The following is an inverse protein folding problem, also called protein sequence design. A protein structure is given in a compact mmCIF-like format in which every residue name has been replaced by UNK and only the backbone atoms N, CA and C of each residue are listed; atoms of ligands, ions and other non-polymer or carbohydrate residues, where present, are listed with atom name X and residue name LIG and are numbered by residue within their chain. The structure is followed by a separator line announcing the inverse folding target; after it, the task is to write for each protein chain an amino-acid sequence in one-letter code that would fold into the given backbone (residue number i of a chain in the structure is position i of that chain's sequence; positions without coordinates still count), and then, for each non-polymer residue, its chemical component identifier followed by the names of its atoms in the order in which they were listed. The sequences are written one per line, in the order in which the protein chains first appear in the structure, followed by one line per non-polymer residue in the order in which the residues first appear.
data_IF_004001511416
#
_entry.id   IF_004001511416
#
_cell.length_a   1.000
_cell.length_b   1.000
_cell.length_c   1.000
_cell.angle_alpha   90.00
_cell.angle_beta   90.00
_cell.angle_gamma   90.00
#
_symmetry.space_group_name_H-M   'P 1'
#
loop_
_entity.id
_entity.type
_entity.pdbx_description
1 polymer ?
#
# COMPACT_ATOMS: atom_id res chain seq x y z
N UNK A 1 -16.73 17.66 60.05
CA UNK A 1 -17.62 17.69 58.66
C UNK A 1 -16.09 18.21 57.47
N UNK A 2 -16.22 17.08 56.98
CA UNK A 2 -15.68 16.79 55.97
C UNK A 2 -15.89 15.79 54.84
N UNK A 3 -16.95 16.33 53.96
CA UNK A 3 -17.31 15.69 52.84
C UNK A 3 -16.29 15.64 51.47
N UNK A 4 -16.17 14.41 51.51
CA UNK A 4 -15.34 14.14 50.38
C UNK A 4 -15.83 14.03 49.33
N UNK A 5 -16.18 14.80 47.95
CA UNK A 5 -16.42 14.64 46.77
C UNK A 5 -16.20 13.78 45.89
N UNK A 6 -16.06 12.13 45.49
CA UNK A 6 -15.95 11.91 44.24
C UNK A 6 -16.05 12.31 43.33
N UNK A 7 -15.05 12.61 42.51
CA UNK A 7 -15.17 13.13 41.51
C UNK A 7 -15.25 12.20 40.17
N UNK A 8 -16.29 11.62 39.64
CA UNK A 8 -16.15 10.46 38.82
C UNK A 8 -15.58 11.26 37.35
N UNK A 9 -14.56 10.63 37.14
CA UNK A 9 -14.06 10.92 35.51
C UNK A 9 -14.96 9.82 34.67
N UNK A 10 -16.23 10.75 33.94
CA UNK A 10 -16.51 10.06 32.85
C UNK A 10 -15.94 9.91 31.63
N UNK A 11 -15.41 8.54 31.22
CA UNK A 11 -14.51 8.29 29.96
C UNK A 11 -15.49 8.76 28.79
N UNK A 12 -14.56 9.80 28.16
CA UNK A 12 -14.73 10.51 26.49
C UNK A 12 -14.95 9.44 25.55
N UNK A 13 -15.90 9.69 24.85
CA UNK A 13 -16.66 8.66 23.88
C UNK A 13 -15.00 8.50 22.55
N UNK A 14 -14.43 7.78 22.23
CA UNK A 14 -13.35 7.94 21.23
C UNK A 14 -13.83 7.94 20.14
N UNK A 15 -14.32 9.30 19.61
CA UNK A 15 -14.89 9.55 18.24
C UNK A 15 -14.17 8.90 17.02
N UNK A 16 -14.80 7.57 16.67
CA UNK A 16 -14.85 7.13 15.47
C UNK A 16 -15.42 7.48 14.50
N UNK A 17 -14.81 8.53 13.99
CA UNK A 17 -15.55 9.28 12.81
C UNK A 17 -14.68 9.17 11.54
N UNK A 18 -14.98 9.00 10.58
CA UNK A 18 -14.52 8.56 9.19
C UNK A 18 -13.57 9.83 9.00
N UNK A 19 -11.72 9.93 8.57
CA UNK A 19 -11.65 11.13 8.69
C UNK A 19 -11.67 11.35 7.15
N UNK A 20 -11.77 12.61 6.64
CA UNK A 20 -12.07 13.17 5.45
C UNK A 20 -10.73 13.58 5.07
N UNK A 21 -9.84 13.76 3.51
CA UNK A 21 -9.17 14.78 2.92
C UNK A 21 -9.87 14.98 1.74
N UNK A 22 -9.86 16.32 1.57
CA UNK A 22 -10.51 17.07 0.67
C UNK A 22 -9.61 18.30 -0.14
N UNK A 23 -9.35 18.60 -1.54
CA UNK A 23 -8.88 19.28 -2.30
C UNK A 23 -8.84 18.95 -3.92
N UNK A 24 -7.67 19.92 -4.62
CA UNK A 24 -7.50 19.61 -5.42
C UNK A 24 -6.72 18.53 -5.82
N UNK A 25 -6.97 17.12 -6.74
CA UNK A 25 -5.98 16.12 -6.51
C UNK A 25 -4.96 16.27 -7.55
N UNK A 26 -3.97 15.92 -6.72
CA UNK A 26 -2.62 15.33 -8.48
C UNK A 26 -2.44 13.99 -8.00
N UNK A 27 -2.27 13.31 -9.74
CA UNK A 27 -2.56 11.78 -9.41
C UNK A 27 -1.19 11.19 -9.43
N UNK A 28 -0.77 10.55 -8.72
CA UNK A 28 0.40 9.99 -8.52
C UNK A 28 0.83 8.84 -9.45
N UNK A 29 -0.31 7.74 -9.35
CA UNK A 29 -0.15 6.52 -10.25
C UNK A 29 -1.68 5.92 -9.92
N UNK A 30 -1.83 4.52 -10.68
CA UNK A 30 -3.54 4.49 -11.21
C UNK A 30 -4.29 4.28 -9.73
N UNK A 31 -4.00 4.46 -8.69
CA UNK A 31 -4.54 3.64 -7.54
C UNK A 31 -4.36 4.96 -6.30
N UNK A 32 -3.46 6.25 -6.35
CA UNK A 32 -2.44 6.75 -5.85
C UNK A 32 -3.37 8.27 -5.72
N UNK A 33 -3.72 9.05 -5.16
CA UNK A 33 -3.78 10.29 -5.05
C UNK A 33 -3.20 11.33 -4.14
N UNK A 34 -2.69 12.08 -4.41
CA UNK A 34 -2.14 13.18 -3.62
C UNK A 34 -2.84 15.02 -3.49
N UNK A 35 -3.63 14.84 -2.13
CA UNK A 35 -4.48 15.91 -1.96
C UNK A 35 -4.07 16.59 -0.66
N UNK A 36 -3.52 18.29 -0.51
CA UNK A 36 -3.40 18.96 -0.06
C UNK A 36 -1.96 18.74 0.78
N UNK A 37 -1.32 17.41 -0.27
CA UNK A 37 0.38 17.13 0.29
C UNK A 37 0.19 15.68 1.31
N UNK A 38 -1.42 15.11 1.13
CA UNK A 38 -1.27 13.95 1.56
C UNK A 38 -1.40 13.13 0.52
N UNK A 39 -0.79 11.77 0.75
CA UNK A 39 -0.88 10.65 -0.23
C UNK A 39 -2.08 9.47 0.00
N UNK A 40 -3.16 9.59 -0.55
CA UNK A 40 -3.92 8.50 -0.38
C UNK A 40 -4.20 7.73 -1.22
N UNK A 41 -3.94 6.39 -0.73
CA UNK A 41 -4.73 4.94 -1.80
C UNK A 41 -6.07 4.81 -1.49
N UNK A 42 -6.62 4.61 -3.05
CA UNK A 42 -8.01 4.33 -3.61
C UNK A 42 -8.23 2.67 -2.66
N UNK A 43 -9.18 2.53 -2.00
CA UNK A 43 -9.26 1.64 -0.77
C UNK A 43 -10.41 0.82 -1.59
N UNK A 44 -10.03 -0.59 -1.35
CA UNK A 44 -10.85 -1.72 -2.07
C UNK A 44 -10.14 -1.81 -3.85
N UNK A 45 -9.51 -1.28 -4.21
CA UNK A 45 -8.82 -1.45 -5.73
C UNK A 45 -7.28 -1.88 -5.98
N UNK A 46 -6.79 -2.33 -6.77
CA UNK A 46 -5.67 -2.51 -7.42
C UNK A 46 -5.01 -2.44 -8.75
N UNK A 47 -4.24 -1.13 -8.96
CA UNK A 47 -4.14 -0.48 -10.15
C UNK A 47 -2.65 -1.18 -10.65
N UNK A 48 -2.03 -0.97 -11.55
CA UNK A 48 -1.44 -1.49 -12.33
C UNK A 48 -0.13 -0.98 -11.60
N UNK A 49 1.41 -1.59 -10.99
CA UNK A 49 2.35 -1.06 -11.06
C UNK A 49 3.09 -0.07 -11.62
N UNK A 50 3.71 0.72 -11.29
CA UNK A 50 4.66 1.52 -11.57
C UNK A 50 6.09 0.60 -12.47
N UNK A 51 5.96 0.93 -13.84
CA UNK A 51 6.57 0.35 -14.91
C UNK A 51 5.63 -1.12 -15.29
N UNK A 52 4.44 -1.63 -15.19
CA UNK A 52 4.21 -2.51 -15.46
C UNK A 52 3.91 -2.93 -16.74
N UNK A 53 3.77 -3.85 -17.47
CA UNK A 53 4.09 -4.29 -19.06
C UNK A 53 2.62 -4.84 -19.09
N UNK A 54 1.45 -4.36 -19.90
CA UNK A 54 0.40 -5.57 -20.02
C UNK A 54 0.52 -6.65 -21.49
N UNK A 55 -0.18 -7.29 -21.65
CA UNK A 55 -0.73 -7.92 -22.85
C UNK A 55 0.97 -8.21 -23.49
N UNK A 56 0.78 -8.84 -24.74
CA UNK A 56 1.60 -9.64 -25.56
C UNK A 56 2.90 -7.98 -26.45
N UNK A 57 2.00 -7.01 -26.45
CA UNK A 57 2.28 -6.06 -26.61
C UNK A 57 2.84 -4.78 -25.91
N UNK A 58 3.13 -5.17 -24.57
CA UNK A 58 3.67 -5.03 -23.55
C UNK A 58 3.26 -3.73 -23.71
N UNK A 59 1.90 -3.13 -23.51
CA UNK A 59 1.43 -1.68 -23.20
C UNK A 59 1.67 -1.26 -22.08
N UNK A 60 2.12 -0.16 -21.79
CA UNK A 60 2.40 0.97 -20.38
C UNK A 60 1.42 0.80 -19.37
N UNK A 61 0.50 0.08 -19.29
CA UNK A 61 -0.96 -0.01 -18.53
C UNK A 61 -0.93 0.33 -17.26
N UNK A 62 0.19 0.73 -16.80
CA UNK A 62 0.58 1.71 -15.54
C UNK A 62 0.40 3.45 -15.71
N UNK A 63 0.43 4.19 -17.21
CA UNK A 63 0.64 4.66 -17.26
C UNK A 63 -0.86 5.30 -17.65
N UNK A 64 -1.65 4.42 -18.87
CA UNK A 64 -2.90 4.07 -19.27
C UNK A 64 -3.90 4.29 -17.92
N UNK A 65 -3.74 3.71 -16.80
CA UNK A 65 -4.30 3.41 -15.61
C UNK A 65 -4.31 4.63 -14.60
N UNK A 66 -3.14 5.53 -15.10
CA UNK A 66 -2.89 6.92 -14.37
C UNK A 66 -3.42 8.09 -14.68
N UNK A 67 -3.86 8.25 -16.27
CA UNK A 67 -4.29 8.95 -17.61
C UNK A 67 -5.70 8.65 -16.99
N UNK A 68 -6.55 7.33 -16.69
CA UNK A 68 -7.45 7.40 -16.59
C UNK A 68 -8.37 7.94 -15.01
N UNK A 69 -7.21 7.73 -14.33
CA UNK A 69 -7.62 8.13 -12.77
C UNK A 69 -7.42 10.04 -13.42
N UNK A 70 -6.91 10.33 -14.06
CA UNK A 70 -6.43 11.79 -13.92
C UNK A 70 -7.47 12.54 -14.74
N UNK A 71 -8.01 11.65 -15.86
CA UNK A 71 -9.27 12.11 -16.55
C UNK A 71 -10.92 12.37 -15.52
N UNK A 72 -10.80 11.34 -14.90
CA UNK A 72 -11.67 11.14 -14.00
C UNK A 72 -11.82 11.96 -12.83
N UNK A 73 -10.85 12.54 -11.70
CA UNK A 73 -10.23 14.08 -11.25
C UNK A 73 -10.62 14.90 -12.17
N UNK A 74 -9.98 15.31 -13.52
CA UNK A 74 -9.96 16.31 -14.31
C UNK A 74 -10.34 18.04 -13.69
N UNK A 75 -8.82 17.86 -12.52
CA UNK A 75 -8.58 19.25 -11.90
C UNK A 75 -9.56 19.54 -10.81
N UNK A 76 -10.56 18.59 -10.85
CA UNK A 76 -11.52 19.13 -9.75
C UNK A 76 -11.30 18.84 -8.48
N UNK A 77 -12.19 19.10 -7.45
CA UNK A 77 -11.97 19.08 -6.01
C UNK A 77 -12.43 17.56 -5.90
N UNK A 78 -11.30 17.07 -5.00
CA UNK A 78 -12.00 15.25 -4.61
C UNK A 78 -12.13 15.14 -2.81
N UNK A 79 -13.10 14.83 -2.57
CA UNK A 79 -12.84 14.61 -1.61
C UNK A 79 -12.91 12.36 -1.45
N UNK A 80 -11.92 12.66 -0.12
CA UNK A 80 -12.06 11.07 0.00
C UNK A 80 -11.73 10.85 1.52
N UNK A 81 -13.09 9.85 1.85
CA UNK A 81 -13.03 9.57 3.51
C UNK A 81 -12.75 7.86 3.39
N UNK A 82 -12.07 8.01 4.87
CA UNK A 82 -11.09 6.97 5.00
C UNK A 82 -11.07 6.92 6.89
N UNK A 83 -10.93 5.28 6.94
CA UNK A 83 -10.59 5.26 8.38
C UNK A 83 -9.21 4.56 8.74
N UNK A 84 -9.06 3.67 7.82
CA UNK A 84 -7.53 2.96 8.30
C UNK A 84 -6.34 3.96 7.30
N UNK A 85 -5.14 3.57 7.78
CA UNK A 85 -4.01 3.94 6.99
C UNK A 85 -3.11 2.09 6.59
N UNK A 86 -2.53 2.34 5.83
CA UNK A 86 -1.81 1.22 5.39
C UNK A 86 -0.70 1.01 5.97
N UNK A 87 0.50 0.31 5.64
CA UNK A 87 1.51 0.08 6.22
C UNK A 87 2.94 1.17 6.13
N UNK A 88 2.25 2.25 5.24
CA UNK A 88 3.37 3.02 4.68
C UNK A 88 2.44 4.86 5.28
N UNK A 89 1.73 4.42 6.17
CA UNK A 89 0.75 5.79 7.10
C UNK A 89 0.20 6.17 5.68
N UNK A 90 -0.31 5.69 4.49
CA UNK A 90 -0.99 6.75 3.92
C UNK A 90 -2.35 6.42 3.91
N UNK A 91 -3.53 7.47 3.83
CA UNK A 91 -4.71 6.61 4.20
C UNK A 91 -5.54 6.03 2.68
N UNK A 92 -6.17 4.98 3.67
CA UNK A 92 -6.96 3.80 2.42
C UNK A 92 -8.48 4.85 2.62
N UNK A 93 -8.61 5.24 1.01
CA UNK A 93 -9.53 5.96 0.87
C UNK A 93 -10.85 5.63 0.02
N UNK A 94 -12.03 5.90 0.13
CA UNK A 94 -12.84 5.75 -0.56
C UNK A 94 -12.98 7.66 -1.83
N UNK A 95 -12.85 8.11 -2.84
CA UNK A 95 -12.45 9.08 -3.18
C UNK A 95 -13.48 9.63 -4.30
N UNK A 96 -13.69 10.62 -4.00
CA UNK A 96 -15.23 11.12 -5.01
C UNK A 96 -15.10 12.41 -5.57
N UNK A 97 -15.51 12.73 -6.72
CA UNK A 97 -15.36 14.24 -7.49
C UNK A 97 -17.35 14.01 -7.48
N UNK A 98 -17.40 15.04 -6.58
CA UNK A 98 -18.70 15.00 -6.71
C UNK A 98 -19.71 13.77 -6.37
N UNK A 99 -20.57 13.48 -6.80
CA UNK A 99 -20.88 12.24 -6.83
C UNK A 99 -20.50 11.04 -7.12
N UNK A 100 -19.81 11.00 -8.03
CA UNK A 100 -18.85 10.12 -8.73
C UNK A 100 -17.89 9.53 -7.88
N UNK A 101 -18.17 7.72 -7.41
CA UNK A 101 -16.83 7.41 -6.71
C UNK A 101 -15.77 6.96 -7.80
N UNK A 102 -14.81 7.89 -7.38
CA UNK A 102 -13.53 7.00 -8.62
C UNK A 102 -13.04 6.12 -8.34
N UNK A 103 -12.97 5.30 -7.16
CA UNK A 103 -12.19 3.52 -6.81
C UNK A 103 -13.33 2.81 -7.78
N UNK A 104 -14.91 2.60 -7.46
CA UNK A 104 -15.91 2.49 -8.78
C UNK A 104 -15.20 2.64 -10.37
N UNK A 105 -15.16 3.99 -10.57
CA UNK A 105 -14.98 4.32 -11.81
C UNK A 105 -13.77 3.20 -12.43
N UNK A 106 -12.40 4.04 -11.84
CA UNK A 106 -11.47 2.87 -12.49
C UNK A 106 -11.54 1.51 -12.35
N UNK A 107 -12.35 0.68 -11.25
CA UNK A 107 -12.33 -0.65 -11.82
C UNK A 107 -13.47 -1.06 -13.10
N UNK A 108 -14.58 -0.07 -13.16
CA UNK A 108 -15.78 -0.41 -13.90
C UNK A 108 -15.11 -0.01 -15.49
N UNK A 109 -14.22 1.02 -15.15
CA UNK A 109 -13.19 1.14 -16.93
C UNK A 109 -11.90 -0.13 -17.20
N UNK A 110 -11.70 -0.91 -16.40
CA UNK A 110 -10.97 -1.88 -16.48
C UNK A 110 -9.93 -1.28 -16.09
N UNK A 111 -9.14 -0.11 -15.33
CA UNK A 111 -7.94 0.65 -15.32
C UNK A 111 -7.66 -0.19 -13.56
N UNK A 112 -8.39 -0.79 -12.79
CA UNK A 112 -7.85 -1.57 -11.34
C UNK A 112 -8.56 -2.85 -11.50
N UNK A 113 -8.32 -3.42 -10.39
CA UNK A 113 -9.05 -4.80 -10.51
C UNK A 113 -9.81 -4.40 -8.98
N UNK A 114 -10.62 -5.47 -8.58
CA UNK A 114 -11.19 -4.89 -7.35
C UNK A 114 -10.08 -5.97 -6.19
N UNK A 115 -9.87 -5.88 -5.24
CA UNK A 115 -8.82 -5.83 -4.19
C UNK A 115 -9.43 -6.38 -2.94
N UNK A 116 -9.72 -8.06 -3.03
CA UNK A 116 -10.96 -8.69 -2.55
C UNK A 116 -10.16 -9.18 -1.29
N UNK A 117 -8.62 -9.17 -0.89
CA UNK A 117 -8.28 -9.78 0.30
C UNK A 117 -8.69 -8.43 1.15
N UNK A 118 -8.99 -7.00 0.87
CA UNK A 118 -9.82 -5.89 1.95
C UNK A 118 -10.83 -5.35 1.81
N UNK A 119 -11.62 -5.44 0.29
CA UNK A 119 -13.16 -5.61 0.09
C UNK A 119 -13.45 -6.39 -1.19
N UNK A 120 -15.22 -6.30 -1.29
CA UNK A 120 -16.31 -6.60 -2.29
C UNK A 120 -16.46 -5.95 -2.77
N UNK A 121 -16.17 -4.48 -2.53
CA UNK A 121 -17.45 -3.54 -2.87
C UNK A 121 -17.47 -3.06 -4.34
N UNK A 122 -16.48 -3.77 -5.39
CA UNK A 122 -16.16 -3.69 -6.67
C UNK A 122 -16.16 -4.80 -7.12
N UNK A 123 -16.43 -5.59 -6.77
CA UNK A 123 -16.45 -6.78 -7.39
C UNK A 123 -17.35 -6.71 -9.27
N UNK A 124 -18.30 -6.21 -8.48
CA UNK A 124 -19.81 -6.28 -9.88
C UNK A 124 -19.20 -5.48 -11.01
N UNK A 125 -18.30 -4.28 -10.53
CA UNK A 125 -18.00 -3.28 -11.57
C UNK A 125 -16.75 -3.97 -12.22
N UNK A 126 -16.17 -4.79 -11.35
CA UNK A 126 -14.71 -5.78 -12.36
C UNK A 126 -15.22 -7.12 -13.35
N UNK A 127 -16.38 -7.46 -12.17
CA UNK A 127 -17.10 -8.35 -13.43
C UNK A 127 -18.09 -8.15 -15.10
N UNK A 128 -18.26 -6.39 -14.44
CA UNK A 128 -18.75 -5.63 -16.11
C UNK A 128 -17.53 -5.46 -16.66
N UNK A 129 -16.34 -5.04 -16.43
CA UNK A 129 -15.42 -4.58 -16.86
C UNK A 129 -14.69 -5.65 -17.95
N UNK A 130 -14.72 -7.26 -17.06
CA UNK A 130 -14.07 -7.89 -17.71
C UNK A 130 -15.15 -8.44 -18.88
N UNK A 131 -16.13 -8.92 -18.51
CA UNK A 131 -17.09 -8.95 -19.49
C UNK A 131 -17.42 -8.44 -21.13
N UNK A 132 -17.28 -6.97 -20.22
CA UNK A 132 -16.95 -5.66 -21.61
C UNK A 132 -15.24 -5.92 -22.46
N UNK A 133 -14.72 -6.61 -21.90
CA UNK A 133 -12.97 -6.46 -22.79
C UNK A 133 -12.41 -5.09 -22.40
N UNK A 134 -12.64 -4.19 -21.23
CA UNK A 134 -12.36 -2.92 -20.69
C UNK A 134 -10.73 -2.78 -20.41
N UNK A 135 -9.91 -2.05 -20.68
CA UNK A 135 -8.71 -1.51 -20.14
C UNK A 135 -8.06 -2.66 -20.23
N UNK A 136 -7.45 -2.77 -19.07
CA UNK A 136 -6.67 -4.05 -18.73
C UNK A 136 -6.96 -5.84 -19.20
N UNK A 137 -8.17 -5.94 -19.26
CA UNK A 137 -9.28 -6.61 -19.40
C UNK A 137 -8.71 -7.09 -20.99
N UNK A 138 -8.61 -5.94 -21.90
CA UNK A 138 -8.60 -6.22 -23.55
C UNK A 138 -6.97 -6.76 -23.92
N UNK A 139 -6.03 -6.21 -22.76
CA UNK A 139 -4.91 -6.69 -23.10
C UNK A 139 -4.17 -7.71 -23.07
N UNK A 140 -4.51 -8.14 -21.45
CA UNK A 140 -4.25 -9.19 -20.86
C UNK A 140 -3.30 -8.69 -19.78
N UNK A 141 -3.13 -8.87 -18.84
CA UNK A 141 -1.94 -8.69 -17.59
C UNK A 141 -1.68 -10.02 -16.62
N UNK A 142 -0.82 -9.56 -16.28
CA UNK A 142 -0.52 -10.22 -14.71
C UNK A 142 -1.30 -8.99 -13.76
N UNK A 143 -2.22 -9.89 -13.09
CA UNK A 143 -2.29 -8.87 -11.61
C UNK A 143 -1.69 -8.21 -10.72
N UNK A 144 -1.46 -6.92 -10.47
CA UNK A 144 -0.63 -6.10 -9.88
C UNK A 144 -0.04 -6.75 -8.58
N UNK A 145 -0.81 -7.45 -7.52
CA UNK A 145 0.22 -8.03 -6.31
C UNK A 145 0.97 -9.45 -6.83
N UNK A 146 0.51 -9.58 -7.83
CA UNK A 146 1.18 -10.66 -8.33
C UNK A 146 2.79 -9.82 -9.23
N UNK A 147 2.70 -9.21 -10.01
CA UNK A 147 3.75 -8.34 -10.54
C UNK A 147 4.63 -8.06 -9.46
N UNK A 148 4.01 -7.38 -8.72
CA UNK A 148 4.75 -6.79 -7.23
C UNK A 148 5.94 -7.83 -6.87
N UNK A 149 4.76 -9.50 -6.32
CA UNK A 149 5.77 -10.41 -6.08
C UNK A 149 6.81 -10.70 -6.92
N UNK A 150 6.50 -11.34 -8.29
CA UNK A 150 7.83 -11.31 -9.09
C UNK A 150 8.63 -10.19 -9.49
N UNK A 151 8.45 -9.13 -9.34
CA UNK A 151 9.52 -8.03 -9.16
C UNK A 151 10.39 -8.31 -7.92
N UNK A 152 9.73 -8.65 -7.11
CA UNK A 152 10.71 -8.71 -5.68
C UNK A 152 11.33 -10.08 -5.46
N UNK A 153 10.74 -10.92 -6.04
CA UNK A 153 11.98 -12.05 -6.29
C UNK A 153 12.65 -12.08 -7.26
N UNK A 154 12.79 -11.18 -8.43
CA UNK A 154 13.75 -11.15 -8.94
C UNK A 154 14.85 -9.84 -9.10
N UNK A 155 14.85 -9.38 -7.88
CA UNK A 155 16.00 -8.75 -7.12
C UNK A 155 17.21 -9.58 -6.77
N UNK A 156 18.00 -8.90 -7.20
CA UNK A 156 19.55 -9.90 -6.57
C UNK A 156 19.87 -9.59 -5.12
N UNK A 157 19.92 -10.89 -4.22
CA UNK A 157 20.07 -10.80 -2.66
C UNK A 157 20.98 -9.67 -2.56
N UNK A 158 20.87 -8.83 -1.65
CA UNK A 158 21.82 -7.56 -1.09
C UNK A 158 23.03 -8.76 -0.14
N UNK A 159 24.33 -8.39 -0.85
CA UNK A 159 25.20 -8.93 -0.01
C UNK A 159 25.53 -7.60 0.62
N UNK A 160 25.73 -8.43 1.87
CA UNK A 160 26.41 -7.83 3.36
C UNK A 160 27.79 -6.88 3.01
N UNK A 161 27.69 -5.28 3.36
CA UNK A 161 29.27 -4.90 3.64
C UNK A 161 30.17 -6.04 3.88
N UNK A 162 30.19 -6.70 5.04
CA UNK A 162 30.94 -7.72 5.25
C UNK A 162 31.00 -8.93 5.46
N UNK A 163 31.59 -9.83 4.46
CA UNK A 163 31.41 -11.01 4.69
C UNK A 163 31.08 -12.14 5.66
N UNK A 164 31.42 -11.72 6.78
CA UNK A 164 31.41 -12.31 8.14
C UNK A 164 30.39 -11.80 9.06
N UNK A 165 29.39 -10.57 8.20
CA UNK A 165 28.48 -10.13 9.32
C UNK A 165 27.29 -10.72 8.04
N UNK A 166 26.39 -11.77 8.20
CA UNK A 166 25.80 -11.86 7.00
C UNK A 166 24.50 -12.18 7.91
N UNK A 167 23.67 -11.57 8.86
CA UNK A 167 22.55 -11.68 9.73
C UNK A 167 21.98 -10.13 8.97
N UNK A 168 20.75 -10.52 8.38
CA UNK A 168 19.96 -9.39 7.87
C UNK A 168 19.38 -8.86 9.23
N UNK A 169 19.33 -7.44 9.53
CA UNK A 169 18.67 -6.72 10.83
C UNK A 169 17.08 -6.09 9.55
N UNK A 170 16.14 -6.04 9.63
CA UNK A 170 15.10 -5.09 9.02
C UNK A 170 14.54 -4.59 10.35
N UNK A 171 14.01 -3.47 9.94
CA UNK A 171 12.55 -3.10 11.32
C UNK A 171 11.50 -3.10 10.13
N UNK A 172 10.65 -3.55 10.97
CA UNK A 172 8.95 -4.01 10.20
C UNK A 172 8.32 -2.65 10.51
N UNK A 173 7.45 -2.18 9.79
CA UNK A 173 6.03 -1.26 10.21
C UNK A 173 5.83 -0.83 11.47
N UNK A 174 5.73 -2.24 11.93
CA UNK A 174 4.95 -1.96 13.54
C UNK A 174 6.72 -1.78 14.11
N UNK A 175 7.68 -0.92 14.00
CA UNK A 175 9.09 -0.47 14.66
C UNK A 175 9.68 -1.94 14.99
N UNK A 176 9.36 -3.22 14.79
CA UNK A 176 9.64 -4.42 15.46
C UNK A 176 11.18 -4.58 14.77
N UNK A 177 11.79 -4.45 15.48
CA UNK A 177 13.36 -4.88 14.81
C UNK A 177 13.94 -6.20 15.09
N UNK A 178 14.01 -7.01 14.01
CA UNK A 178 13.81 -8.54 13.49
C UNK A 178 15.31 -9.11 13.05
N UNK A 179 15.72 -9.82 13.21
CA UNK A 179 17.10 -10.43 12.37
C UNK A 179 16.78 -11.39 11.58
N UNK A 180 17.64 -12.15 11.02
CA UNK A 180 16.85 -13.18 9.81
C UNK A 180 18.68 -13.58 9.51
N UNK A 181 18.43 -14.93 10.21
CA UNK A 181 19.77 -15.84 10.24
C UNK A 181 19.77 -16.28 8.46
N UNK A 182 21.58 -16.48 7.98
CA UNK A 182 21.02 -16.73 6.57
C UNK A 182 20.37 -17.94 6.24
N UNK A 183 20.45 -18.93 6.97
CA UNK A 183 20.00 -20.26 7.28
C UNK A 183 18.34 -20.42 7.30
N UNK A 184 17.61 -18.51 7.14
CA UNK A 184 15.86 -18.49 7.72
C UNK A 184 15.66 -18.89 6.27
N UNK A 185 14.35 -19.54 6.51
CA UNK A 185 13.41 -19.02 5.16
C UNK A 185 13.55 -17.80 4.61
N UNK A 186 13.44 -17.04 3.38
CA UNK A 186 13.13 -15.92 3.01
C UNK A 186 14.33 -15.06 3.18
N UNK A 187 15.46 -15.79 3.71
CA UNK A 187 16.35 -14.66 3.81
C UNK A 187 16.57 -13.96 2.73
N UNK A 188 17.31 -13.90 1.32
CA UNK A 188 17.10 -13.50 0.37
C UNK A 188 17.08 -12.73 -0.04
N UNK A 189 15.15 -12.45 0.19
CA UNK A 189 13.93 -11.75 -0.18
C UNK A 189 14.08 -10.42 1.21
N UNK A 190 15.11 -10.73 2.29
CA UNK A 190 14.82 -9.66 3.15
C UNK A 190 15.77 -8.98 2.32
N UNK A 191 15.59 -7.31 2.91
CA UNK A 191 15.72 -6.17 2.28
C UNK A 191 16.28 -5.45 3.47
N UNK A 192 17.06 -4.89 3.15
CA UNK A 192 17.99 -4.08 4.57
C UNK A 192 18.55 -2.73 3.86
N UNK A 193 17.57 -1.69 4.28
CA UNK A 193 17.38 0.11 4.31
C UNK A 193 18.46 0.80 5.44
N UNK A 194 20.00 0.53 4.84
CA UNK A 194 20.58 1.51 5.84
C UNK A 194 20.27 3.18 6.38
N UNK A 195 18.77 3.68 5.98
CA UNK A 195 18.55 4.91 5.40
C UNK A 195 17.55 5.01 6.67
N UNK A 196 16.82 3.88 7.13
CA UNK A 196 15.94 3.83 7.84
C UNK A 196 16.86 2.70 9.38
N UNK A 197 17.89 3.16 9.32
CA UNK A 197 18.71 2.31 10.83
C UNK A 197 18.79 0.33 10.64
N UNK A 198 18.17 -0.41 9.63
CA UNK A 198 18.40 -1.22 9.11
C UNK A 198 19.76 -1.53 8.85
N UNK A 199 20.32 -2.90 9.28
CA UNK A 199 21.97 -2.62 9.15
C UNK A 199 21.94 -4.44 8.97
N UNK A 200 23.07 -4.89 8.98
CA UNK A 200 23.85 -6.28 9.24
C UNK A 200 24.34 -6.59 10.68
N UNK A 201 24.53 -7.52 10.79
CA UNK A 201 25.05 -8.00 12.37
C UNK A 201 25.87 -9.43 12.08
N UNK A 202 26.98 -9.51 12.56
CA UNK A 202 28.48 -10.89 12.76
C UNK A 202 27.88 -11.62 13.51
N UNK A 203 26.94 -11.53 14.58
CA UNK A 203 26.29 -12.61 15.53
C UNK A 203 24.76 -12.65 15.48
N UNK A 204 23.92 -13.57 16.30
CA UNK A 204 22.83 -13.77 16.75
C UNK A 204 22.86 -12.92 18.38
N UNK A 205 23.91 -13.16 18.91
CA UNK A 205 23.99 -12.22 19.76
C UNK A 205 24.54 -10.42 19.88
N UNK A 206 24.60 -10.28 18.97
CA UNK A 206 25.12 -8.81 18.68
C UNK A 206 23.89 -8.51 18.46
N UNK A 207 23.37 -8.81 17.83
CA UNK A 207 21.93 -8.91 17.55
C UNK A 207 20.63 -8.26 18.43
N UNK A 208 20.82 -9.08 19.00
CA UNK A 208 19.82 -9.25 20.38
C UNK A 208 20.05 -8.28 21.61
N UNK A 209 21.77 -8.10 21.51
CA UNK A 209 22.35 -6.97 22.93
C UNK A 209 21.77 -5.65 21.62
N UNK A 210 21.36 -5.73 20.18
CA UNK A 210 21.23 -4.20 19.85
C UNK A 210 19.71 -4.00 19.85
N UNK A 211 18.76 -5.14 20.78
CA UNK A 211 17.53 -4.91 20.69
C UNK A 211 16.65 -5.83 19.41
N UNK A 212 17.12 -6.36 18.96
CA UNK A 212 16.73 -7.51 17.99
C UNK A 212 16.24 -8.52 18.07
N UNK A 213 15.21 -8.88 17.46
CA UNK A 213 14.64 -10.38 18.08
C UNK A 213 14.60 -11.13 16.58
N UNK A 214 14.82 -12.53 16.74
CA UNK A 214 14.74 -13.60 15.73
C UNK A 214 13.15 -13.11 15.06
N UNK A 215 12.78 -13.36 13.51
CA UNK A 215 11.74 -13.83 13.24
C UNK A 215 11.10 -15.08 13.81
N UNK A 216 9.72 -14.78 14.05
CA UNK A 216 9.31 -16.01 15.01
C UNK A 216 8.61 -16.62 13.59
#
# INVERSE_FOLDING_TARGET
MASLLLGSCAPTPAQSGSQQVTGVAKVSDGDTLVIAGERVRLFGIDAPEHGQRCGPARTPCDIEASEALRRLTAGNRVTCNWRERDRYDRPLGTCRVGKRDLNAAMVAQGWAIAYRRYSEAYVREEATARAAQLGLWRTGFEPPEAYRASKRQALPPQVPPRADCPIKGNIATSGARIYHLPSAQGYDQVRINLGEGERWFCSASEAEAAGWRPRR
#
